data_IF_419577659037
#
_entry.id   IF_419577659037
#
_cell.length_a   1.000
_cell.length_b   1.000
_cell.length_c   1.000
_cell.angle_alpha   90.00
_cell.angle_beta   90.00
_cell.angle_gamma   90.00
#
_symmetry.space_group_name_H-M   'P 1'
#
loop_
_entity.id
_entity.type
_entity.pdbx_description
1 polymer ?
#
# COMPACT_ATOMS: atom_id res chain seq x y z
N UNK A 1 17.36 48.99 -2.40
CA UNK A 1 17.83 48.34 -3.63
C UNK A 1 16.42 47.42 -3.67
N UNK A 2 16.44 47.08 -4.73
CA UNK A 2 15.17 45.64 -4.94
C UNK A 2 16.17 44.54 -4.43
N UNK A 3 15.53 43.46 -3.94
CA UNK A 3 16.13 42.32 -3.30
C UNK A 3 16.70 41.80 -5.01
N UNK A 4 17.54 41.33 -5.04
CA UNK A 4 18.15 40.36 -6.04
C UNK A 4 17.49 38.82 -6.45
N UNK A 5 17.17 38.73 -7.17
CA UNK A 5 16.25 36.97 -7.79
C UNK A 5 16.84 36.17 -6.90
N UNK A 6 16.82 34.98 -6.69
CA UNK A 6 17.29 34.45 -5.68
C UNK A 6 17.79 33.19 -7.16
N UNK A 7 19.26 33.07 -6.51
CA UNK A 7 19.64 31.75 -7.56
C UNK A 7 20.58 30.91 -6.69
N UNK A 8 21.13 29.90 -7.34
CA UNK A 8 21.62 28.89 -7.07
C UNK A 8 22.77 28.26 -8.12
N UNK A 9 23.30 27.71 -7.90
CA UNK A 9 25.07 27.00 -8.79
C UNK A 9 24.75 25.20 -8.60
N UNK A 10 24.55 24.88 -9.80
CA UNK A 10 24.78 23.25 -9.31
C UNK A 10 26.12 22.66 -10.58
N UNK A 11 26.87 21.88 -10.17
CA UNK A 11 27.93 21.41 -11.06
C UNK A 11 28.32 20.25 -10.78
N UNK A 12 28.72 19.35 -11.30
CA UNK A 12 29.26 17.71 -11.11
C UNK A 12 31.33 18.09 -10.68
N UNK A 13 31.37 17.23 -9.90
CA UNK A 13 32.58 17.07 -9.52
C UNK A 13 33.08 16.13 -10.22
N UNK A 14 34.34 16.63 -11.32
CA UNK A 14 35.47 15.44 -12.14
C UNK A 14 36.42 14.94 -11.55
N UNK A 15 36.83 13.80 -12.17
CA UNK A 15 38.63 13.05 -11.76
C UNK A 15 38.22 12.42 -10.21
N UNK A 16 36.72 11.98 -9.77
CA UNK A 16 36.59 10.63 -8.81
C UNK A 16 36.89 9.82 -9.61
N UNK A 17 38.13 8.82 -9.34
CA UNK A 17 38.25 7.88 -10.32
C UNK A 17 37.29 6.23 -10.18
N UNK A 18 37.64 5.48 -10.89
CA UNK A 18 36.15 4.06 -10.55
C UNK A 18 37.01 3.78 -9.38
N UNK A 19 35.51 3.88 -8.56
CA UNK A 19 35.68 3.07 -6.72
C UNK A 19 35.46 1.62 -7.18
N UNK A 20 36.60 1.15 -5.69
CA UNK A 20 36.50 0.09 -5.59
C UNK A 20 36.21 -0.86 -4.21
N UNK A 21 36.18 -1.53 -4.02
CA UNK A 21 35.58 -2.39 -2.57
C UNK A 21 36.64 -1.84 -1.94
N UNK A 22 35.95 -1.05 -0.49
CA UNK A 22 37.16 -0.66 0.51
C UNK A 22 37.90 0.75 -0.08
N UNK A 23 37.41 1.43 -0.87
CA UNK A 23 37.96 2.79 -0.91
C UNK A 23 37.30 4.00 -0.21
N UNK A 24 38.39 4.94 0.31
CA UNK A 24 38.14 5.75 1.01
C UNK A 24 37.24 6.94 0.19
N UNK A 25 35.70 6.81 0.33
CA UNK A 25 34.77 7.83 -0.65
C UNK A 25 35.43 9.33 -0.32
N UNK A 26 35.67 9.68 1.04
CA UNK A 26 35.68 10.80 2.07
C UNK A 26 37.16 11.88 1.30
N UNK A 27 38.15 10.44 1.11
CA UNK A 27 39.42 11.06 0.52
C UNK A 27 39.29 11.47 -0.96
N UNK A 28 38.69 10.50 -1.94
CA UNK A 28 38.50 10.64 -2.99
C UNK A 28 37.62 11.64 -3.33
N UNK A 29 36.19 12.43 -2.87
CA UNK A 29 35.80 13.35 -3.14
C UNK A 29 36.42 14.67 -2.46
N UNK A 30 36.97 14.58 -1.67
CA UNK A 30 37.87 15.36 -1.35
C UNK A 30 39.41 16.24 -2.30
N UNK A 31 39.81 14.85 -2.59
CA UNK A 31 40.97 15.50 -3.64
C UNK A 31 39.96 15.66 -5.11
N UNK A 32 38.75 15.49 -5.25
CA UNK A 32 38.35 16.03 -6.43
C UNK A 32 38.26 17.31 -6.50
N UNK A 33 37.01 17.46 -5.07
CA UNK A 33 36.76 18.89 -5.03
C UNK A 33 37.93 19.97 -4.90
N UNK A 34 38.79 19.71 -4.08
CA UNK A 34 40.33 20.84 -4.20
C UNK A 34 41.08 20.67 -5.22
N UNK A 35 40.64 19.88 -6.39
CA UNK A 35 41.81 19.56 -7.79
C UNK A 35 41.98 21.09 -8.29
N UNK A 36 43.32 21.29 -9.12
CA UNK A 36 43.18 22.69 -9.80
C UNK A 36 42.00 23.15 -10.27
N UNK A 37 41.52 24.52 -10.34
CA UNK A 37 40.48 25.01 -10.89
C UNK A 37 39.05 24.77 -10.70
N UNK A 38 38.99 23.60 -9.81
CA UNK A 38 37.53 23.73 -9.25
C UNK A 38 37.23 24.79 -7.94
N UNK A 39 36.41 24.96 -7.84
CA UNK A 39 35.67 25.82 -6.70
C UNK A 39 35.74 25.46 -5.38
N UNK A 40 36.23 24.60 -5.12
CA UNK A 40 36.17 23.78 -4.13
C UNK A 40 34.65 23.66 -3.28
N UNK A 41 34.70 23.05 -2.00
CA UNK A 41 33.83 23.13 -1.07
C UNK A 41 33.23 24.18 -0.06
N UNK A 42 32.36 24.94 0.43
CA UNK A 42 32.20 25.25 0.96
C UNK A 42 31.13 25.44 2.19
N UNK A 43 30.73 26.10 3.42
CA UNK A 43 30.01 25.63 4.23
C UNK A 43 28.78 26.35 3.46
N UNK A 44 27.47 25.72 4.00
CA UNK A 44 26.07 25.27 2.87
C UNK A 44 25.70 24.74 1.82
N UNK A 45 26.99 24.50 0.99
CA UNK A 45 26.92 23.16 -0.01
C UNK A 45 26.33 21.85 0.75
N UNK A 46 25.73 21.65 -0.73
CA UNK A 46 24.97 19.89 -0.63
C UNK A 46 25.63 19.09 -2.14
N UNK A 47 26.43 18.15 -1.24
CA UNK A 47 26.80 16.99 -2.49
C UNK A 47 25.64 15.99 -2.69
N UNK A 48 25.41 15.58 -4.18
CA UNK A 48 24.67 14.82 -4.33
C UNK A 48 25.16 13.48 -4.76
N UNK A 49 25.35 12.41 -4.36
CA UNK A 49 26.25 11.68 -4.39
C UNK A 49 25.87 10.25 -5.31
N UNK A 50 25.82 9.68 -6.26
CA UNK A 50 25.23 8.68 -6.88
C UNK A 50 25.71 7.11 -5.94
N UNK A 51 24.36 6.55 -5.35
CA UNK A 51 24.42 4.80 -4.89
C UNK A 51 25.60 4.57 -5.45
N UNK A 52 25.64 4.30 -6.57
CA UNK A 52 27.05 3.54 -7.12
C UNK A 52 28.47 3.28 -6.63
N UNK A 53 28.64 4.76 -6.30
CA UNK A 53 30.15 4.48 -5.71
C UNK A 53 30.02 4.55 -4.07
N UNK A 54 28.91 4.34 -3.87
CA UNK A 54 28.60 3.91 -2.33
C UNK A 54 28.69 2.47 -2.38
N UNK A 55 28.08 2.13 -3.26
CA UNK A 55 27.70 0.88 -3.12
C UNK A 55 29.28 0.14 -3.58
N UNK A 56 29.60 0.40 -4.09
CA UNK A 56 31.32 -0.36 -5.11
C UNK A 56 32.32 0.08 -3.54
N UNK A 57 32.34 1.13 -2.99
CA UNK A 57 33.08 1.45 -1.73
C UNK A 57 32.66 0.47 -0.53
N UNK A 58 31.59 0.10 0.14
CA UNK A 58 31.13 -1.27 0.76
C UNK A 58 31.26 -1.80 0.24
N UNK A 59 31.82 -2.07 -1.08
CA UNK A 59 31.46 -4.10 -1.33
C UNK A 59 30.16 -4.30 -1.80
N UNK A 60 29.15 -3.95 -2.22
CA UNK A 60 27.85 -4.53 -2.43
C UNK A 60 27.58 -4.91 -4.17
N UNK A 61 29.18 -5.69 -4.21
CA UNK A 61 29.09 -5.92 -5.89
C UNK A 61 29.29 -7.74 -4.93
N UNK A 62 27.88 -8.42 -6.07
CA UNK A 62 27.40 -10.19 -6.28
C UNK A 62 28.46 -10.19 -7.41
N UNK A 63 28.81 -11.78 -7.60
CA UNK A 63 29.03 -12.50 -8.70
C UNK A 63 27.32 -12.93 -9.07
N UNK A 64 26.82 -12.70 -9.76
CA UNK A 64 25.24 -13.07 -10.17
C UNK A 64 25.56 -14.10 -11.41
N UNK A 65 25.38 -15.30 -11.96
CA UNK A 65 24.90 -15.64 -13.06
C UNK A 65 23.04 -15.52 -13.21
N UNK A 66 22.70 -15.54 -12.21
CA UNK A 66 20.94 -15.32 -12.51
C UNK A 66 20.68 -14.13 -11.22
N UNK A 67 20.35 -12.63 -12.29
CA UNK A 67 19.93 -11.82 -11.80
C UNK A 67 18.44 -11.59 -11.17
N UNK A 68 17.44 -12.54 -11.50
CA UNK A 68 16.58 -12.63 -10.74
C UNK A 68 16.12 -13.00 -9.41
N UNK A 69 17.23 -13.99 -9.29
CA UNK A 69 17.99 -14.78 -8.07
C UNK A 69 18.15 -13.41 -6.83
N UNK A 70 18.91 -12.13 -7.17
CA UNK A 70 19.50 -11.42 -6.78
C UNK A 70 18.65 -10.37 -6.14
N UNK A 71 17.12 -9.86 -7.16
CA UNK A 71 16.15 -9.59 -6.81
C UNK A 71 15.49 -9.99 -6.09
N UNK A 72 15.11 -11.40 -5.53
CA UNK A 72 14.43 -12.09 -4.69
C UNK A 72 15.08 -12.24 -3.62
N UNK A 73 16.41 -11.87 -3.30
CA UNK A 73 17.07 -11.22 -2.26
C UNK A 73 16.96 -10.35 -1.88
N UNK A 74 16.49 -9.20 -2.50
CA UNK A 74 16.54 -8.05 -1.88
C UNK A 74 15.27 -7.31 -1.71
N UNK A 75 13.88 -8.45 -2.28
CA UNK A 75 12.76 -8.00 -2.71
C UNK A 75 12.13 -8.10 -1.18
N UNK A 76 11.43 -6.98 -0.53
CA UNK A 76 10.50 -7.69 0.92
C UNK A 76 9.22 -8.06 -0.07
N UNK A 77 8.48 -7.77 -0.86
CA UNK A 77 7.40 -8.00 -1.77
C UNK A 77 7.09 -7.61 -3.33
N UNK A 78 6.41 -8.16 -4.00
CA UNK A 78 6.09 -7.63 -5.34
C UNK A 78 4.96 -6.54 -5.58
N UNK A 79 5.32 -5.38 -5.97
CA UNK A 79 4.34 -4.60 -5.65
C UNK A 79 3.72 -4.78 -7.30
N UNK A 80 4.14 -4.58 -8.57
CA UNK A 80 3.59 -4.81 -9.59
C UNK A 80 4.44 -5.56 -10.49
N UNK A 81 4.02 -6.99 -11.37
CA UNK A 81 4.54 -7.32 -12.63
C UNK A 81 3.98 -7.15 -14.05
N UNK A 82 5.19 -7.11 -15.08
CA UNK A 82 4.68 -7.49 -16.26
C UNK A 82 5.58 -7.72 -17.38
N UNK A 83 5.19 -9.36 -17.55
CA UNK A 83 6.04 -9.97 -18.17
C UNK A 83 7.28 -10.38 -17.14
N UNK A 84 8.57 -10.24 -17.81
CA UNK A 84 9.89 -10.70 -16.49
C UNK A 84 10.24 -9.24 -15.82
N UNK A 85 9.33 -7.49 -15.69
CA UNK A 85 9.71 -6.84 -15.72
C UNK A 85 9.06 -7.10 -14.47
N UNK A 86 9.54 -6.57 -13.08
CA UNK A 86 8.91 -6.28 -11.53
C UNK A 86 9.28 -5.21 -10.82
N UNK A 87 8.39 -4.47 -10.23
CA UNK A 87 8.40 -3.32 -9.27
C UNK A 87 8.18 -3.89 -8.32
N UNK A 88 9.54 -3.86 -7.26
CA UNK A 88 9.01 -4.70 -5.88
C UNK A 88 9.23 -3.44 -4.61
N UNK A 89 9.09 -3.79 -3.46
CA UNK A 89 9.46 -3.38 -2.24
C UNK A 89 10.59 -3.59 -2.07
N UNK A 90 12.17 -2.73 -1.85
CA UNK A 90 13.41 -3.57 -1.13
C UNK A 90 13.35 -3.22 0.11
N UNK A 91 14.23 -3.78 0.72
CA UNK A 91 14.68 -3.80 2.34
C UNK A 91 14.70 -2.38 2.70
N UNK A 92 15.01 -1.49 1.79
CA UNK A 92 15.21 -0.03 2.41
C UNK A 92 13.89 0.37 1.93
N UNK A 93 12.74 0.17 1.97
CA UNK A 93 11.72 0.34 2.12
C UNK A 93 10.82 0.96 0.49
N UNK A 94 12.06 1.15 -0.28
CA UNK A 94 11.73 1.90 -1.71
C UNK A 94 11.17 0.68 -2.61
N UNK A 95 9.74 1.17 -2.94
CA UNK A 95 9.04 0.56 -4.59
C UNK A 95 10.21 1.46 -6.22
N UNK A 96 10.23 0.12 -6.08
CA UNK A 96 11.45 0.45 -7.20
C UNK A 96 11.45 -0.81 -8.29
N UNK A 97 12.18 -0.45 -9.71
CA UNK A 97 12.11 -1.98 -10.67
C UNK A 97 13.41 -2.59 -9.89
N UNK A 98 13.30 -3.81 -10.21
CA UNK A 98 14.51 -4.76 -9.90
C UNK A 98 14.87 -4.74 -8.59
N UNK A 99 14.14 -3.96 -7.49
CA UNK A 99 14.92 -3.63 -6.32
C UNK A 99 16.27 -2.49 -6.15
N UNK A 100 16.19 -2.12 -7.13
CA UNK A 100 18.09 -1.17 -7.09
C UNK A 100 18.66 -2.45 -7.44
N UNK A 101 18.72 -3.17 -7.79
CA UNK A 101 20.03 -4.34 -8.48
C UNK A 101 20.27 -3.87 -9.62
N UNK A 102 21.34 -3.24 -10.07
CA UNK A 102 21.88 -2.94 -11.32
C UNK A 102 22.74 -3.60 -12.00
N UNK A 103 22.89 -3.73 -13.13
CA UNK A 103 23.92 -4.38 -13.92
C UNK A 103 24.46 -3.69 -14.78
N UNK A 104 24.23 -2.31 -15.07
CA UNK A 104 24.80 -1.42 -15.63
C UNK A 104 26.04 -0.48 -15.15
N UNK A 105 26.75 -0.31 -15.38
CA UNK A 105 28.48 0.35 -15.21
C UNK A 105 28.84 -0.75 -14.18
N UNK A 106 29.34 -2.16 -14.45
CA UNK A 106 29.76 -2.90 -13.71
C UNK A 106 30.76 -4.04 -14.57
N UNK A 107 31.84 -4.43 -14.17
CA UNK A 107 32.18 -5.52 -14.97
C UNK A 107 31.24 -6.81 -15.33
N UNK A 108 31.28 -7.34 -16.24
CA UNK A 108 30.57 -8.14 -16.79
C UNK A 108 30.47 -9.60 -16.27
N UNK A 109 28.79 -9.90 -15.75
CA UNK A 109 28.84 -10.85 -14.95
C UNK A 109 28.65 -10.84 -13.17
N UNK A 110 28.62 -9.72 -13.05
CA UNK A 110 28.26 -8.80 -12.05
C UNK A 110 27.58 -7.67 -11.62
N UNK A 111 26.76 -7.62 -10.31
CA UNK A 111 25.31 -7.40 -10.25
C UNK A 111 26.11 -6.38 -9.20
N UNK A 112 25.37 -5.20 -9.01
CA UNK A 112 25.32 -3.98 -7.77
C UNK A 112 24.05 -3.72 -7.23
N UNK A 113 24.39 -4.14 -5.95
CA UNK A 113 23.39 -4.05 -4.74
C UNK A 113 23.22 -2.34 -4.19
N UNK A 114 22.12 -1.94 -3.82
CA UNK A 114 22.08 -0.78 -3.38
C UNK A 114 23.14 -0.80 -1.43
N UNK A 115 23.45 0.35 -1.49
CA UNK A 115 23.96 0.40 0.13
C UNK A 115 23.21 0.27 1.11
N UNK A 116 23.34 -0.56 2.32
CA UNK A 116 23.06 -0.90 3.71
C UNK A 116 22.16 0.03 3.84
N UNK A 117 23.01 0.86 4.82
CA UNK A 117 21.84 1.74 4.85
C UNK A 117 22.58 3.61 4.45
N UNK A 118 22.45 3.61 3.32
CA UNK A 118 22.29 5.23 2.52
C UNK A 118 22.14 6.39 3.73
N UNK A 119 21.80 6.53 4.84
CA UNK A 119 21.20 7.96 5.04
C UNK A 119 22.73 7.27 6.51
N UNK A 120 23.61 6.14 6.35
CA UNK A 120 24.50 6.11 7.50
C UNK A 120 25.56 6.93 6.81
N UNK A 121 25.83 5.78 5.28
CA UNK A 121 26.81 6.45 4.57
C UNK A 121 26.82 8.18 4.46
N UNK A 122 25.67 8.77 4.42
CA UNK A 122 25.77 9.93 3.52
C UNK A 122 25.91 10.82 5.20
N UNK A 123 25.94 10.40 6.45
CA UNK A 123 26.45 10.83 7.55
C UNK A 123 27.96 10.93 7.50
N UNK A 124 28.47 9.49 7.23
CA UNK A 124 29.82 8.94 7.24
C UNK A 124 30.72 10.06 6.26
N UNK A 125 29.94 10.53 4.87
CA UNK A 125 30.90 11.29 4.10
C UNK A 125 30.60 12.86 4.23
N UNK A 126 29.29 13.33 5.24
CA UNK A 126 29.52 14.10 5.66
C UNK A 126 30.61 14.95 6.67
N UNK A 127 30.62 13.76 7.73
CA UNK A 127 31.29 13.88 8.93
C UNK A 127 32.92 13.92 8.44
N UNK A 128 33.51 13.13 7.81
CA UNK A 128 34.73 13.09 7.04
C UNK A 128 35.02 14.04 6.29
N UNK A 129 33.85 14.93 5.11
CA UNK A 129 34.32 16.04 4.47
C UNK A 129 34.62 17.21 5.69
N UNK A 130 34.09 17.28 6.73
CA UNK A 130 34.00 18.09 7.69
C UNK A 130 35.46 17.96 8.42
N UNK A 131 35.64 16.86 8.54
CA UNK A 131 36.76 16.59 9.28
C UNK A 131 38.24 16.65 8.29
N UNK A 132 38.00 16.39 6.91
CA UNK A 132 39.38 16.60 5.87
C UNK A 132 39.32 18.18 5.55
N UNK A 133 38.18 18.41 5.35
CA UNK A 133 38.14 20.11 4.54
C UNK A 133 37.89 20.97 5.27
N UNK A 134 37.62 21.19 6.77
CA UNK A 134 36.67 22.44 7.83
C UNK A 134 35.72 22.42 7.41
N UNK A 135 34.61 22.09 6.38
CA UNK A 135 33.34 22.12 5.48
C UNK A 135 32.23 22.01 6.65
N UNK A 136 31.43 22.48 6.13
CA UNK A 136 29.53 21.97 6.79
C UNK A 136 28.79 22.05 5.71
N UNK A 137 28.62 20.96 5.07
CA UNK A 137 27.74 20.67 3.89
C UNK A 137 26.48 19.82 4.25
N UNK A 138 25.64 19.72 3.24
CA UNK A 138 24.73 18.67 3.20
C UNK A 138 25.21 17.28 2.39
N UNK A 139 24.78 15.64 2.75
CA UNK A 139 24.86 15.02 1.94
C UNK A 139 23.43 14.09 1.41
N UNK A 140 23.33 14.23 -0.03
CA UNK A 140 22.31 13.10 0.02
C UNK A 140 23.00 12.19 -0.70
N UNK A 141 22.33 10.79 -1.28
CA UNK A 141 23.19 10.08 -1.77
C UNK A 141 22.02 9.54 -3.03
N UNK A 142 21.82 8.97 -4.02
CA UNK A 142 20.50 9.30 -5.05
C UNK A 142 21.27 7.75 -5.71
N UNK A 143 19.75 7.53 -6.45
CA UNK A 143 19.59 6.73 -7.26
C UNK A 143 18.55 7.15 -8.41
N UNK A 144 18.58 6.08 -9.18
CA UNK A 144 17.83 6.18 -10.55
C UNK A 144 16.33 5.82 -10.64
N UNK A 145 15.63 6.79 -10.66
CA UNK A 145 14.42 6.15 -10.48
C UNK A 145 13.47 6.24 -11.87
N UNK A 146 12.48 5.06 -12.20
CA UNK A 146 11.42 5.34 -13.03
C UNK A 146 10.07 5.99 -12.25
N UNK A 147 9.35 6.59 -12.67
CA UNK A 147 8.12 6.90 -11.53
C UNK A 147 6.66 6.27 -12.18
N UNK A 148 5.54 6.33 -11.06
CA UNK A 148 4.21 6.31 -11.60
C UNK A 148 3.82 7.61 -12.94
N UNK A 149 3.27 7.36 -14.34
CA UNK A 149 2.30 8.15 -15.02
C UNK A 149 3.07 8.83 -15.70
N UNK A 150 4.43 8.53 -15.51
CA UNK A 150 5.54 10.16 -16.19
C UNK A 150 6.57 8.69 -17.06
N UNK A 151 6.80 8.78 -18.36
CA UNK A 151 7.72 8.42 -18.96
C UNK A 151 8.85 9.30 -18.78
N UNK A 152 10.34 8.33 -18.50
CA UNK A 152 11.31 8.78 -17.77
C UNK A 152 11.89 8.06 -16.89
N UNK A 153 13.48 8.73 -16.74
CA UNK A 153 13.78 8.25 -14.86
C UNK A 153 14.20 9.93 -14.40
N UNK A 154 14.86 9.90 -13.50
CA UNK A 154 14.98 10.67 -12.68
C UNK A 154 15.94 10.08 -11.20
N UNK A 155 16.99 10.88 -10.48
CA UNK A 155 17.74 10.38 -9.56
C UNK A 155 16.51 11.23 -8.69
N UNK A 156 16.54 10.16 -7.42
CA UNK A 156 15.84 10.46 -6.21
C UNK A 156 16.70 10.03 -5.07
N UNK A 157 16.61 10.67 -3.89
CA UNK A 157 17.23 10.65 -2.79
C UNK A 157 17.12 9.43 -2.17
N UNK A 158 17.61 8.05 -1.77
CA UNK A 158 17.62 7.49 -1.47
C UNK A 158 18.64 7.39 0.53
N UNK A 159 19.33 8.14 0.66
CA UNK A 159 20.06 8.42 1.87
C UNK A 159 20.36 10.09 1.67
N UNK A 160 20.35 10.84 2.94
CA UNK A 160 20.52 12.13 3.35
C UNK A 160 21.14 12.27 4.69
N UNK A 161 22.20 13.41 5.12
CA UNK A 161 22.26 13.98 6.19
C UNK A 161 22.63 15.37 6.48
N UNK A 162 22.47 15.99 7.39
CA UNK A 162 22.46 17.22 7.24
C UNK A 162 21.34 18.58 6.18
N UNK A 163 20.19 17.77 5.65
CA UNK A 163 20.05 18.21 4.58
C UNK A 163 17.80 17.96 5.09
N UNK A 164 17.47 19.33 4.98
CA UNK A 164 15.89 18.82 5.18
C UNK A 164 15.37 18.55 3.89
N UNK A 165 15.03 16.57 3.97
CA UNK A 165 14.68 15.89 3.40
C UNK A 165 13.39 15.60 3.04
N UNK A 166 12.38 16.43 4.03
CA UNK A 166 11.22 16.73 3.49
C UNK A 166 9.99 18.61 4.29
N UNK A 167 10.42 19.44 3.46
CA UNK A 167 9.41 20.71 3.80
C UNK A 167 8.41 21.19 3.77
N UNK A 168 7.88 20.43 5.28
CA UNK A 168 6.33 20.20 5.62
C UNK A 168 5.46 21.72 5.77
N UNK A 169 4.76 22.10 4.86
CA UNK A 169 4.33 23.65 4.65
C UNK A 169 2.95 23.53 5.27
N UNK A 170 2.15 22.41 5.66
CA UNK A 170 1.04 22.13 6.52
C UNK A 170 1.01 22.85 7.62
N UNK A 171 -0.46 23.07 7.99
CA UNK A 171 -0.67 23.95 9.17
C UNK A 171 -0.27 25.51 8.77
N UNK A 172 1.02 25.86 7.78
CA UNK A 172 1.03 26.89 7.06
C UNK A 172 -0.34 27.34 6.45
N UNK A 173 0.10 28.83 6.17
CA UNK A 173 -0.85 29.48 5.39
C UNK A 173 0.03 30.08 3.71
N UNK A 174 -1.00 30.47 2.34
CA UNK A 174 0.14 30.68 1.49
C UNK A 174 -0.39 32.19 1.61
N UNK A 175 0.25 32.90 0.53
CA UNK A 175 0.01 34.32 0.37
C UNK A 175 -0.63 35.37 0.58
N UNK A 176 -2.23 34.39 0.21
CA UNK A 176 -3.69 34.75 0.75
C UNK A 176 -4.17 34.72 1.66
N UNK A 177 -3.81 33.96 2.67
CA UNK A 177 -4.04 33.88 4.06
C UNK A 177 -4.80 32.33 4.26
N UNK A 178 -5.07 31.45 2.80
CA UNK A 178 -5.57 30.32 3.00
C UNK A 178 -4.42 29.33 3.46
N UNK A 179 -5.37 28.01 3.95
CA UNK A 179 -4.70 27.22 5.17
C UNK A 179 -3.83 26.05 4.18
N UNK A 180 -2.55 25.83 4.07
CA UNK A 180 -1.98 24.93 3.45
C UNK A 180 -2.25 23.23 4.17
N UNK A 181 -2.56 22.87 3.51
CA UNK A 181 -3.12 21.37 4.26
C UNK A 181 -2.64 20.26 3.56
N UNK A 182 -2.11 19.79 2.28
CA UNK A 182 -1.36 18.71 1.76
C UNK A 182 0.12 19.26 1.14
N UNK A 183 0.93 20.14 1.62
CA UNK A 183 1.90 20.92 0.88
C UNK A 183 2.90 20.32 1.60
N UNK A 184 3.52 19.60 1.31
CA UNK A 184 4.54 19.02 1.89
C UNK A 184 5.99 18.62 0.60
N UNK A 185 7.08 19.18 0.48
CA UNK A 185 7.73 19.52 -0.98
C UNK A 185 8.96 18.13 -0.50
N UNK A 186 9.15 17.39 -1.36
CA UNK A 186 10.60 16.49 -1.27
C UNK A 186 11.61 16.81 -1.98
N UNK A 187 11.90 17.90 -0.77
CA UNK A 187 13.42 18.93 -1.11
C UNK A 187 14.39 17.98 -1.75
N UNK A 188 14.58 16.84 -0.99
CA UNK A 188 15.84 15.71 -1.45
C UNK A 188 15.76 15.20 -2.91
N UNK A 189 14.17 15.11 -3.08
CA UNK A 189 14.72 14.77 -4.26
C UNK A 189 14.07 15.53 -5.55
N UNK A 190 14.15 16.63 -5.28
CA UNK A 190 14.38 17.76 -6.05
C UNK A 190 16.09 18.27 -6.34
N UNK A 191 16.70 18.32 -5.54
CA UNK A 191 17.69 18.55 -5.27
C UNK A 191 18.58 16.78 -6.27
N UNK A 192 18.52 16.08 -5.89
CA UNK A 192 18.99 14.64 -6.63
C UNK A 192 18.43 14.58 -7.89
N UNK A 193 17.35 15.23 -8.41
CA UNK A 193 17.07 15.72 -9.56
C UNK A 193 18.14 16.72 -10.34
N UNK A 194 18.14 17.59 -9.66
CA UNK A 194 19.36 18.66 -10.11
C UNK A 194 20.44 18.44 -10.40
N UNK A 195 20.63 17.66 -9.78
CA UNK A 195 22.46 17.10 -9.44
C UNK A 195 22.34 16.06 -11.21
N UNK A 196 21.20 15.32 -11.01
CA UNK A 196 21.26 14.76 -12.35
C UNK A 196 21.72 15.16 -13.69
N UNK A 197 20.73 16.60 -13.65
CA UNK A 197 21.40 16.99 -15.14
C UNK A 197 22.83 17.46 -15.30
N UNK A 198 23.88 17.67 -14.52
CA UNK A 198 25.15 17.91 -14.46
C UNK A 198 26.05 16.33 -14.44
N UNK A 199 25.41 15.78 -13.57
CA UNK A 199 26.48 14.03 -13.46
C UNK A 199 25.53 13.72 -15.18
N UNK A 200 24.62 13.05 -15.46
CA UNK A 200 24.54 12.68 -16.22
C UNK A 200 24.49 11.37 -16.29
N UNK A 201 23.77 9.91 -17.33
CA UNK A 201 24.05 8.87 -17.06
C UNK A 201 25.06 7.47 -17.35
N UNK A 202 26.19 8.70 -18.16
CA UNK A 202 26.97 7.90 -18.88
C UNK A 202 28.23 8.76 -18.79
N UNK A 203 28.70 10.11 -18.29
CA UNK A 203 29.87 10.96 -18.15
C UNK A 203 31.22 10.43 -17.06
N UNK A 204 30.62 9.21 -16.37
CA UNK A 204 31.49 9.37 -15.64
C UNK A 204 31.33 10.28 -14.06
N UNK A 205 30.71 11.49 -13.87
CA UNK A 205 30.78 11.97 -13.06
C UNK A 205 30.11 11.25 -12.15
N UNK A 206 29.82 10.95 -10.74
CA UNK A 206 29.01 10.53 -9.34
C UNK A 206 28.87 11.13 -8.74
N UNK A 207 29.26 12.77 -8.69
CA UNK A 207 29.01 13.85 -7.50
C UNK A 207 28.56 14.90 -7.82
N UNK A 208 27.40 15.82 -7.69
CA UNK A 208 27.49 17.04 -8.19
C UNK A 208 27.49 17.75 -6.87
N UNK A 209 27.78 19.34 -6.93
CA UNK A 209 27.55 19.99 -5.35
C UNK A 209 26.46 21.22 -6.29
N UNK A 210 25.70 21.25 -5.09
CA UNK A 210 24.83 22.32 -5.31
C UNK A 210 25.07 23.53 -4.15
N UNK A 211 25.08 24.98 -4.60
CA UNK A 211 25.38 26.14 -4.21
C UNK A 211 24.26 27.49 -3.76
N UNK A 212 24.22 27.65 -2.48
CA UNK A 212 23.57 28.78 -2.93
C UNK A 212 21.76 28.49 -2.38
N UNK A 213 21.77 27.09 -1.83
CA UNK A 213 20.16 26.88 -1.03
C UNK A 213 20.32 26.60 0.58
N UNK A 214 21.10 27.18 1.24
CA UNK A 214 21.29 27.26 2.45
C UNK A 214 20.66 26.92 3.45
N UNK A 215 19.03 27.59 3.11
CA UNK A 215 17.61 27.49 3.55
C UNK A 215 16.86 25.75 3.77
N UNK A 216 17.92 24.96 3.07
CA UNK A 216 17.55 23.93 2.60
C UNK A 216 18.66 22.48 3.62
N UNK A 217 19.22 23.01 4.65
CA UNK A 217 20.45 22.59 5.29
C UNK A 217 19.27 22.48 6.87
N UNK A 218 19.68 21.26 7.24
CA UNK A 218 19.45 21.44 9.01
C UNK A 218 20.86 21.91 10.02
N UNK A 219 19.65 23.06 10.20
CA UNK A 219 20.91 24.10 10.90
C UNK A 219 21.66 22.67 12.25
N UNK A 220 22.64 22.82 12.40
CA UNK A 220 23.71 22.73 13.10
C UNK A 220 23.51 22.97 14.74
N UNK A 221 22.35 24.23 14.75
CA UNK A 221 22.47 25.06 15.67
C UNK A 221 21.42 26.19 15.99
N UNK A 222 20.28 25.92 15.72
CA UNK A 222 19.02 26.33 15.88
C UNK A 222 18.52 26.08 17.72
N UNK A 223 18.26 26.38 18.70
CA UNK A 223 17.91 26.98 19.95
C UNK A 223 16.40 25.61 20.15
N UNK A 224 16.31 24.87 21.07
CA UNK A 224 15.53 23.89 21.90
C UNK A 224 14.20 25.29 22.27
N UNK A 225 13.73 25.78 21.75
CA UNK A 225 12.04 25.97 22.13
C UNK A 225 11.09 25.65 21.15
N UNK A 226 10.49 24.40 21.00
CA UNK A 226 9.27 24.18 21.27
C UNK A 226 8.96 22.54 20.96
N UNK A 227 8.04 22.17 21.89
CA UNK A 227 8.03 20.76 22.89
C UNK A 227 6.99 19.94 21.69
N UNK A 228 8.03 18.93 20.63
CA UNK A 228 6.96 17.80 20.25
C UNK A 228 8.12 17.86 18.70
N UNK A 229 9.36 18.51 18.20
CA UNK A 229 10.02 18.35 17.33
C UNK A 229 11.33 17.26 17.88
N UNK A 230 10.69 16.01 17.44
CA UNK A 230 12.09 15.05 17.35
C UNK A 230 12.48 15.47 15.61
N UNK A 231 12.97 16.27 15.42
CA UNK A 231 13.68 16.95 13.90
C UNK A 231 15.14 17.03 13.74
N UNK A 232 15.63 15.36 14.30
CA UNK A 232 16.86 15.05 14.39
C UNK A 232 17.26 14.53 12.84
N UNK A 233 18.26 14.45 12.87
CA UNK A 233 18.55 14.07 10.96
C UNK A 233 17.96 12.86 10.70
N UNK A 234 17.18 13.04 9.92
CA UNK A 234 15.88 11.47 9.95
C UNK A 234 16.22 10.85 8.75
N UNK A 235 17.03 11.59 7.66
CA UNK A 235 17.53 11.02 6.46
C UNK A 235 16.03 10.51 5.80
N UNK A 236 16.72 10.06 4.60
CA UNK A 236 16.07 9.72 2.96
C UNK A 236 14.83 8.91 3.64
N UNK A 237 15.09 7.88 4.58
CA UNK A 237 13.76 7.07 5.28
C UNK A 237 12.43 8.05 5.79
N UNK A 238 12.48 9.10 5.38
CA UNK A 238 11.21 10.35 5.79
C UNK A 238 10.70 10.03 4.73
N UNK A 239 11.13 9.79 2.85
CA UNK A 239 10.68 10.28 2.29
C UNK A 239 9.58 8.98 1.65
N UNK A 240 10.41 7.48 2.18
CA UNK A 240 9.69 6.18 1.86
C UNK A 240 8.27 6.16 2.43
N UNK A 241 7.19 6.28 1.76
CA UNK A 241 5.91 5.84 2.07
C UNK A 241 5.43 4.54 2.73
N UNK A 242 4.89 4.60 3.96
CA UNK A 242 4.69 2.67 4.28
C UNK A 242 3.81 2.14 3.36
N UNK A 243 3.88 0.95 3.28
CA UNK A 243 2.65 0.17 2.41
C UNK A 243 1.45 0.43 3.18
N UNK A 244 0.79 0.17 4.22
CA UNK A 244 -0.05 0.59 4.60
C UNK A 244 -1.07 2.01 4.29
N UNK A 245 -0.14 3.41 4.25
CA UNK A 245 -0.68 4.50 3.93
C UNK A 245 -0.17 4.81 2.19
N UNK A 246 0.15 3.43 1.81
CA UNK A 246 0.14 3.66 -0.04
C UNK A 246 -0.92 3.51 -0.36
N UNK A 247 -1.39 4.16 -1.08
CA UNK A 247 -2.93 4.55 -2.45
C UNK A 247 -2.52 3.46 -3.40
N UNK A 248 -1.43 3.39 -3.85
CA UNK A 248 -0.98 2.47 -4.76
C UNK A 248 -0.18 1.16 -4.72
N UNK A 249 -0.45 0.75 -3.21
CA UNK A 249 0.09 -0.58 -2.95
C UNK A 249 0.34 -2.05 -3.65
N UNK A 250 -0.58 -1.81 -4.56
CA UNK A 250 -0.01 -3.22 -5.84
C UNK A 250 -0.46 -2.58 -7.35
N UNK A 251 0.13 -3.57 -8.15
CA UNK A 251 -0.24 -2.60 -9.17
C UNK A 251 -1.45 -3.40 -10.18
N UNK A 252 -2.08 -3.11 -11.03
CA UNK A 252 -3.32 -3.73 -11.34
C UNK A 252 -4.22 -5.01 -11.57
N UNK A 253 -2.61 -5.77 -11.71
CA UNK A 253 -2.88 -7.63 -12.03
C UNK A 253 -2.71 -7.88 -11.28
N UNK A 254 -1.67 -7.38 -9.84
CA UNK A 254 -1.95 -8.04 -8.26
C UNK A 254 -3.11 -7.78 -7.75
N UNK A 255 -3.10 -6.28 -7.45
CA UNK A 255 -4.75 -6.03 -7.03
C UNK A 255 -6.30 -7.07 -7.49
N UNK A 256 -5.89 -7.04 -8.57
CA UNK A 256 -7.00 -8.00 -9.29
C UNK A 256 -7.14 -9.59 -8.46
N UNK A 257 -5.87 -9.76 -8.43
CA UNK A 257 -5.85 -11.21 -8.18
C UNK A 257 -5.43 -11.21 -6.49
N UNK A 258 -5.37 -10.17 -5.93
CA UNK A 258 -5.63 -10.68 -4.24
C UNK A 258 -6.69 -9.77 -3.90
N UNK A 259 -7.33 -9.17 -4.89
CA UNK A 259 -8.85 -8.60 -3.86
C UNK A 259 -9.78 -9.65 -3.39
N UNK A 260 -10.05 -11.15 -4.30
CA UNK A 260 -10.35 -12.82 -4.09
C UNK A 260 -9.71 -12.96 -2.49
N UNK A 261 -8.68 -13.11 -2.62
CA UNK A 261 -7.46 -13.53 -1.44
C UNK A 261 -7.44 -12.36 0.03
N UNK A 262 -8.20 -10.89 -0.11
CA UNK A 262 -8.39 -10.16 0.94
C UNK A 262 -9.43 -10.50 1.64
N UNK A 263 -10.58 -10.62 1.09
CA UNK A 263 -11.87 -11.07 1.62
C UNK A 263 -11.57 -12.42 2.37
N UNK A 264 -11.89 -12.37 3.53
CA UNK A 264 -11.87 -12.58 5.00
C UNK A 264 -13.73 -13.13 5.81
N UNK A 265 -13.44 -14.46 6.43
CA UNK A 265 -14.63 -14.15 7.59
C UNK A 265 -14.37 -13.68 8.40
N UNK A 266 -14.80 -12.48 8.56
CA UNK A 266 -14.42 -11.63 10.17
C UNK A 266 -15.38 -12.46 11.03
N UNK A 267 -14.87 -12.17 12.61
CA UNK A 267 -15.81 -12.81 13.79
C UNK A 267 -16.44 -11.78 14.55
N UNK A 268 -14.96 -10.83 14.33
CA UNK A 268 -14.87 -10.15 15.84
C UNK A 268 -14.37 -8.73 14.71
N UNK A 269 -15.38 -7.30 15.71
CA UNK A 269 -15.69 -6.53 14.83
C UNK A 269 -15.22 -5.13 16.12
N UNK A 270 -14.84 -4.15 15.70
CA UNK A 270 -14.63 -3.11 16.42
C UNK A 270 -16.28 -2.50 16.51
N UNK A 271 -16.28 -1.04 17.50
CA UNK A 271 -17.30 -0.10 17.61
C UNK A 271 -17.20 0.70 16.56
N UNK A 272 -16.35 1.04 15.46
CA UNK A 272 -16.57 2.00 14.91
C UNK A 272 -17.39 1.81 14.00
N UNK A 273 -18.06 2.26 13.47
CA UNK A 273 -19.19 3.35 12.18
C UNK A 273 -18.63 2.16 10.92
N UNK A 274 -19.48 1.76 10.11
CA UNK A 274 -19.40 1.87 9.05
C UNK A 274 -19.97 2.67 7.99
N UNK A 275 -19.28 3.04 7.43
CA UNK A 275 -19.88 4.07 6.05
C UNK A 275 -20.91 3.17 5.12
N UNK A 276 -21.86 3.58 5.32
CA UNK A 276 -23.11 3.20 3.96
C UNK A 276 -22.62 3.40 2.84
N UNK A 277 -22.00 4.34 2.45
CA UNK A 277 -21.55 4.59 1.10
C UNK A 277 -20.78 3.74 0.56
N UNK A 278 -19.96 2.93 1.39
CA UNK A 278 -19.15 1.81 0.97
C UNK A 278 -19.45 0.92 0.90
N UNK A 279 -20.57 0.28 1.95
CA UNK A 279 -21.81 -0.79 1.75
C UNK A 279 -22.41 -0.57 0.00
N UNK A 280 -23.00 0.55 -0.12
CA UNK A 280 -24.08 0.65 -1.48
C UNK A 280 -22.93 0.62 -2.78
N UNK A 281 -21.57 0.75 -2.56
CA UNK A 281 -20.47 0.74 -3.61
C UNK A 281 -20.04 -0.75 -3.74
N UNK A 282 -20.33 -1.55 -2.44
CA UNK A 282 -20.68 -3.01 -2.95
C UNK A 282 -21.63 -3.61 -3.63
N UNK A 283 -22.63 -2.93 -2.96
CA UNK A 283 -24.05 -3.78 -3.31
C UNK A 283 -24.14 -3.71 -5.42
N UNK A 284 -22.89 -2.38 -5.31
CA UNK A 284 -23.19 -1.64 -7.27
C UNK A 284 -22.13 -2.80 -7.61
N UNK A 285 -21.10 -3.44 -6.87
CA UNK A 285 -20.33 -4.46 -7.47
C UNK A 285 -20.80 -5.39 -7.36
N UNK A 286 -21.67 -6.07 -6.47
CA UNK A 286 -22.58 -7.12 -6.28
C UNK A 286 -23.26 -7.36 -7.30
N UNK A 287 -23.99 -6.59 -7.91
CA UNK A 287 -25.36 -6.37 -8.85
C UNK A 287 -24.55 -6.97 -10.72
N UNK A 288 -22.94 -6.93 -10.48
CA UNK A 288 -22.50 -7.00 -11.82
C UNK A 288 -21.96 -8.67 -11.97
N UNK A 289 -22.28 -9.42 -11.01
CA UNK A 289 -22.62 -11.09 -10.70
C UNK A 289 -23.01 -11.45 -12.09
N UNK A 290 -22.56 -12.73 -12.48
CA UNK A 290 -23.62 -13.17 -13.92
C UNK A 290 -24.96 -13.68 -13.45
N UNK A 291 -26.19 -13.54 -14.29
CA UNK A 291 -26.77 -13.72 -14.21
C UNK A 291 -27.51 -14.63 -15.11
N UNK A 292 -28.69 -15.59 -15.13
CA UNK A 292 -28.92 -16.19 -16.42
C UNK A 292 -30.40 -15.42 -16.75
N UNK A 293 -30.53 -16.04 -17.99
CA UNK A 293 -31.80 -14.92 -18.99
C UNK A 293 -31.94 -13.29 -19.11
N UNK A 294 -30.83 -12.38 -18.86
CA UNK A 294 -30.71 -11.25 -18.52
C UNK A 294 -31.47 -10.89 -17.28
N UNK A 295 -31.77 -11.92 -16.25
CA UNK A 295 -32.48 -11.72 -14.96
C UNK A 295 -31.63 -10.82 -14.31
N UNK A 296 -32.28 -10.18 -12.83
CA UNK A 296 -31.67 -9.45 -12.57
C UNK A 296 -31.97 -9.94 -10.51
N UNK A 297 -31.63 -11.64 -10.16
CA UNK A 297 -31.98 -11.72 -9.14
C UNK A 297 -31.69 -11.42 -7.57
N UNK A 298 -30.23 -10.59 -7.45
CA UNK A 298 -30.02 -10.01 -6.04
C UNK A 298 -30.74 -8.78 -6.08
N UNK A 299 -31.35 -8.75 -4.69
CA UNK A 299 -31.50 -7.90 -3.85
C UNK A 299 -31.33 -7.65 -2.54
N UNK A 300 -30.61 -6.62 -2.16
CA UNK A 300 -29.83 -6.61 -0.39
C UNK A 300 -30.63 -5.19 -0.16
N UNK A 301 -31.00 -6.04 1.31
CA UNK A 301 -31.55 -4.85 2.18
C UNK A 301 -30.60 -4.96 3.17
N UNK A 302 -30.26 -3.44 3.75
CA UNK A 302 -29.35 -2.87 4.52
C UNK A 302 -29.85 -2.16 5.27
N UNK A 303 -29.42 -2.85 6.56
CA UNK A 303 -30.16 -2.57 7.80
C UNK A 303 -29.18 -1.72 8.82
N UNK A 304 -29.75 -0.32 8.04
CA UNK A 304 -28.40 0.85 8.92
C UNK A 304 -28.82 1.15 10.55
N UNK A 305 -30.30 0.66 10.90
CA UNK A 305 -30.47 1.18 12.71
C UNK A 305 -30.00 -0.26 13.32
N UNK A 306 -29.80 0.48 14.58
CA UNK A 306 -29.55 -0.74 15.61
C UNK A 306 -30.96 -1.48 15.82
N UNK A 307 -32.22 -0.73 15.83
CA UNK A 307 -33.51 -1.20 16.29
C UNK A 307 -33.56 -2.47 15.13
N UNK A 308 -33.71 -2.26 13.88
CA UNK A 308 -33.52 -2.86 12.91
C UNK A 308 -33.46 -4.58 12.79
N UNK A 309 -31.66 -4.44 13.04
CA UNK A 309 -31.03 -5.53 13.72
C UNK A 309 -31.56 -5.96 14.14
N UNK A 310 -31.46 -5.72 15.84
CA UNK A 310 -32.11 -5.84 17.10
C UNK A 310 -33.21 -7.30 17.08
N UNK A 311 -34.19 -6.74 15.76
CA UNK A 311 -35.34 -6.82 16.03
C UNK A 311 -35.38 -8.18 15.02
N UNK A 312 -34.90 -8.13 13.94
CA UNK A 312 -34.53 -9.08 13.15
C UNK A 312 -34.15 -10.36 13.83
N UNK A 313 -32.83 -10.22 14.84
CA UNK A 313 -31.92 -11.51 15.38
C UNK A 313 -32.90 -11.77 16.70
N UNK A 314 -33.80 -11.21 16.99
CA UNK A 314 -34.43 -11.62 18.20
C UNK A 314 -35.36 -12.42 17.77
N UNK A 315 -36.24 -11.97 16.60
CA UNK A 315 -37.20 -12.76 15.76
C UNK A 315 -36.88 -14.30 15.37
N UNK A 316 -35.75 -14.03 14.61
CA UNK A 316 -34.83 -15.28 14.14
C UNK A 316 -34.34 -15.76 14.90
N UNK A 317 -33.37 -15.79 16.79
CA UNK A 317 -33.76 -16.42 17.59
C UNK A 317 -34.92 -17.01 18.02
N UNK A 318 -35.42 -16.62 18.43
CA UNK A 318 -36.90 -17.22 19.07
C UNK A 318 -37.37 -18.02 18.14
N UNK A 319 -37.57 -18.49 16.79
CA UNK A 319 -37.57 -18.96 15.72
C UNK A 319 -37.00 -20.03 15.84
N UNK A 320 -35.17 -20.13 16.06
CA UNK A 320 -34.16 -20.92 16.23
C UNK A 320 -34.57 -21.94 17.37
N UNK A 321 -34.67 -21.52 18.40
CA UNK A 321 -35.40 -21.96 20.16
C UNK A 321 -37.04 -22.68 20.14
N UNK A 322 -37.47 -22.37 18.88
CA UNK A 322 -38.41 -23.01 19.00
C UNK A 322 -38.23 -24.24 17.90
N UNK A 323 -38.20 -24.31 16.85
CA UNK A 323 -37.42 -25.44 16.21
C UNK A 323 -36.25 -26.44 17.30
N UNK A 324 -35.09 -25.76 17.80
CA UNK A 324 -34.30 -26.81 18.66
C UNK A 324 -35.50 -27.41 19.80
N UNK A 325 -36.08 -27.00 20.22
CA UNK A 325 -37.32 -27.13 21.49
C UNK A 325 -37.81 -28.36 20.72
N UNK A 326 -38.42 -28.46 19.34
CA UNK A 326 -39.59 -29.48 18.62
C UNK A 326 -38.64 -30.26 18.73
N UNK A 327 -37.34 -30.30 18.16
CA UNK A 327 -36.50 -31.44 18.34
C UNK A 327 -36.27 -31.95 19.09
N UNK A 328 -36.32 -31.94 20.29
CA UNK A 328 -36.72 -31.98 21.27
C UNK A 328 -35.09 -32.43 22.42
N UNK A 329 -34.44 -31.02 21.81
CA UNK A 329 -33.18 -30.25 22.68
C UNK A 329 -33.41 -29.85 24.20
N UNK A 330 -32.56 -30.53 24.93
CA UNK A 330 -32.60 -29.33 26.54
C UNK A 330 -32.33 -28.02 26.30
N UNK A 331 -33.09 -26.82 27.61
CA UNK A 331 -32.47 -25.83 27.84
C UNK A 331 -31.12 -25.46 27.79
N UNK A 332 -30.29 -25.97 28.05
CA UNK A 332 -29.17 -26.15 28.05
C UNK A 332 -28.22 -26.40 26.62
N UNK A 333 -28.84 -26.97 26.21
CA UNK A 333 -28.35 -27.72 24.86
C UNK A 333 -28.36 -26.25 23.51
N UNK A 334 -29.68 -25.92 23.78
CA UNK A 334 -30.13 -24.61 23.15
C UNK A 334 -29.56 -23.31 23.71
N UNK A 335 -29.33 -22.67 24.86
CA UNK A 335 -28.38 -21.78 25.04
C UNK A 335 -27.11 -22.09 24.37
N UNK A 336 -26.44 -22.99 24.94
CA UNK A 336 -24.87 -23.42 24.00
C UNK A 336 -25.25 -23.09 22.60
N UNK A 337 -26.49 -23.76 21.41
CA UNK A 337 -26.58 -23.21 20.06
C UNK A 337 -26.64 -21.70 19.32
N UNK A 338 -27.29 -21.06 20.83
CA UNK A 338 -27.73 -19.95 20.13
C UNK A 338 -26.71 -19.02 19.96
N UNK A 339 -25.83 -19.04 20.81
CA UNK A 339 -24.69 -18.30 21.36
C UNK A 339 -23.55 -18.06 19.75
N UNK A 340 -23.64 -19.07 19.20
CA UNK A 340 -23.38 -19.54 17.87
C UNK A 340 -23.89 -18.25 16.92
N UNK A 341 -24.75 -17.53 17.17
CA UNK A 341 -25.51 -16.28 16.07
C UNK A 341 -25.03 -15.16 16.68
N UNK A 342 -24.01 -15.28 17.67
CA UNK A 342 -23.50 -13.62 18.40
C UNK A 342 -22.90 -13.08 17.52
N UNK A 343 -22.16 -13.57 16.62
CA UNK A 343 -21.71 -12.52 15.37
C UNK A 343 -22.42 -11.57 14.66
N UNK A 344 -23.86 -12.16 14.69
CA UNK A 344 -24.68 -11.20 13.76
C UNK A 344 -25.19 -9.89 14.61
N UNK A 345 -25.06 -10.23 16.19
CA UNK A 345 -25.14 -8.88 16.88
C UNK A 345 -24.43 -7.83 17.36
N UNK A 346 -23.33 -8.61 17.24
CA UNK A 346 -22.14 -7.63 17.86
C UNK A 346 -21.51 -7.03 16.45
N UNK A 347 -22.30 -7.26 15.40
CA UNK A 347 -21.78 -6.60 14.01
C UNK A 347 -22.27 -4.63 14.01
N UNK A 348 -21.63 -4.24 13.28
CA UNK A 348 -21.85 -2.65 13.54
C UNK A 348 -23.17 -2.22 12.43
N UNK A 349 -23.27 -3.13 11.39
CA UNK A 349 -23.84 -3.03 10.14
C UNK A 349 -24.50 -4.77 9.53
N UNK A 350 -25.40 -4.76 9.18
CA UNK A 350 -26.37 -6.18 8.85
C UNK A 350 -26.85 -5.86 7.22
N UNK A 351 -26.47 -6.69 6.63
CA UNK A 351 -26.88 -6.89 5.27
C UNK A 351 -27.69 -8.34 4.70
N UNK A 352 -29.01 -8.70 4.12
CA UNK A 352 -29.85 -9.28 4.04
C UNK A 352 -30.07 -9.86 3.00
N UNK A 353 -29.17 -10.49 1.63
CA UNK A 353 -28.97 -10.33 0.65
C UNK A 353 -30.40 -11.50 0.09
N UNK A 354 -31.05 -10.98 -0.51
CA UNK A 354 -32.21 -11.51 -1.18
C UNK A 354 -32.02 -12.48 -2.14
N UNK A 355 -32.78 -13.47 -2.93
CA UNK A 355 -32.64 -13.91 -3.62
C UNK A 355 -34.22 -13.63 -4.34
N UNK A 356 -34.77 -13.19 -5.54
CA UNK A 356 -35.94 -12.89 -6.50
C UNK A 356 -35.99 -13.46 -7.81
N UNK A 357 -37.48 -14.30 -8.09
CA UNK A 357 -37.20 -15.39 -9.21
C UNK A 357 -37.89 -14.08 -10.50
N UNK A 358 -38.03 -13.14 -10.61
CA UNK A 358 -38.30 -11.95 -11.35
C UNK A 358 -37.62 -12.24 -12.71
N UNK A 359 -38.82 -12.63 -13.69
CA UNK A 359 -38.06 -13.67 -15.12
C UNK A 359 -37.54 -14.75 -15.23
N UNK A 360 -37.98 -15.27 -14.50
CA UNK A 360 -37.40 -16.58 -14.33
C UNK A 360 -38.72 -16.96 -15.35
N UNK A 361 -38.08 -18.51 -16.41
CA UNK A 361 -39.39 -19.48 -16.88
C UNK A 361 -40.28 -20.65 -15.44
N UNK A 362 -41.21 -20.38 -15.90
CA UNK A 362 -42.59 -21.53 -15.36
C UNK A 362 -42.59 -22.44 -16.66
N UNK A 363 -42.20 -23.85 -15.93
CA UNK A 363 -42.17 -24.71 -16.36
C UNK A 363 -43.55 -25.89 -16.60
N UNK A 364 -43.79 -26.84 -16.92
CA UNK A 364 -45.01 -27.74 -16.31
C UNK A 364 -44.52 -29.08 -15.52
N UNK A 365 -43.31 -28.90 -15.19
CA UNK A 365 -42.41 -30.38 -14.18
C UNK A 365 -41.81 -29.65 -13.53
N UNK A 366 -41.72 -30.07 -12.15
CA UNK A 366 -41.06 -29.65 -11.16
C UNK A 366 -39.14 -30.25 -11.25
N UNK A 367 -39.04 -30.73 -12.07
CA UNK A 367 -37.41 -30.89 -12.15
C UNK A 367 -36.74 -29.90 -13.22
N UNK A 368 -37.34 -29.42 -14.06
CA UNK A 368 -37.22 -27.81 -14.42
C UNK A 368 -37.38 -26.59 -13.90
N UNK A 369 -37.95 -26.95 -12.97
CA UNK A 369 -38.97 -25.68 -12.14
C UNK A 369 -37.59 -26.05 -11.07
N UNK A 370 -36.97 -26.84 -10.30
CA UNK A 370 -36.06 -26.83 -9.63
C UNK A 370 -34.42 -27.00 -10.26
N UNK A 371 -34.39 -26.85 -11.33
CA UNK A 371 -33.32 -26.30 -12.10
C UNK A 371 -33.40 -25.07 -12.41
N UNK A 372 -34.15 -24.39 -12.99
CA UNK A 372 -34.26 -23.00 -12.55
C UNK A 372 -34.04 -22.13 -11.64
N UNK A 373 -34.55 -22.68 -10.42
CA UNK A 373 -34.23 -22.12 -9.10
C UNK A 373 -32.77 -22.17 -8.74
N UNK A 374 -32.32 -22.99 -9.00
CA UNK A 374 -30.63 -23.73 -9.09
C UNK A 374 -29.71 -22.46 -9.44
N UNK A 375 -30.26 -22.52 -10.91
CA UNK A 375 -29.40 -21.28 -11.69
C UNK A 375 -29.57 -20.08 -10.95
N UNK A 376 -30.78 -19.56 -10.70
CA UNK A 376 -30.78 -18.31 -9.69
C UNK A 376 -29.87 -18.68 -8.41
N UNK A 377 -30.07 -19.35 -7.80
CA UNK A 377 -29.36 -19.59 -6.19
C UNK A 377 -28.19 -19.40 -6.65
N UNK A 378 -27.30 -20.09 -8.15
CA UNK A 378 -26.08 -20.04 -8.49
C UNK A 378 -25.70 -18.17 -8.54
N UNK A 379 -26.38 -17.69 -9.16
CA UNK A 379 -26.35 -16.46 -9.45
C UNK A 379 -26.26 -15.83 -8.02
N UNK A 380 -27.10 -15.82 -7.24
CA UNK A 380 -27.30 -15.20 -5.78
C UNK A 380 -26.30 -15.81 -4.95
N UNK A 381 -25.12 -16.46 -5.03
CA UNK A 381 -24.05 -17.00 -4.63
C UNK A 381 -23.21 -16.53 -5.19
N UNK A 382 -22.85 -16.30 -6.58
CA UNK A 382 -22.06 -15.24 -6.84
C UNK A 382 -21.93 -13.74 -7.03
N UNK A 383 -23.08 -13.07 -6.61
CA UNK A 383 -23.52 -11.86 -5.84
C UNK A 383 -23.02 -11.24 -4.45
N UNK A 384 -23.59 -12.10 -4.03
CA UNK A 384 -23.16 -12.74 -2.71
C UNK A 384 -21.43 -12.26 -2.39
N UNK A 385 -20.88 -13.30 -3.01
CA UNK A 385 -19.28 -13.13 -3.21
C UNK A 385 -18.62 -11.87 -3.71
N UNK A 386 -19.16 -11.12 -5.13
CA UNK A 386 -18.89 -9.89 -5.15
C UNK A 386 -19.04 -9.13 -4.59
N UNK A 387 -20.12 -9.23 -3.80
CA UNK A 387 -20.14 -8.01 -2.09
C UNK A 387 -19.61 -8.10 -1.09
N UNK A 388 -19.26 -9.66 -0.86
CA UNK A 388 -18.18 -9.59 0.39
C UNK A 388 -16.27 -9.07 0.09
N UNK A 389 -15.88 -9.22 -1.18
CA UNK A 389 -14.70 -9.09 -2.12
C UNK A 389 -14.85 -7.39 -1.92
N UNK A 390 -15.92 -6.91 -2.32
CA UNK A 390 -15.62 -5.53 -2.40
C UNK A 390 -15.91 -4.49 -1.15
N UNK A 391 -16.52 -5.29 -0.24
CA UNK A 391 -16.40 -4.78 0.86
C UNK A 391 -15.06 -5.06 1.50
N UNK A 392 -14.20 -5.85 0.99
CA UNK A 392 -12.49 -6.07 1.38
C UNK A 392 -11.65 -5.16 1.02
N UNK A 393 -12.04 -4.47 -0.12
CA UNK A 393 -11.49 -3.53 -1.39
C UNK A 393 -11.98 -2.06 -0.50
N UNK A 394 -12.95 -2.26 0.39
CA UNK A 394 -13.39 -0.82 1.45
C UNK A 394 -12.90 -1.14 2.89
N UNK A 395 -11.87 -1.80 2.74
CA UNK A 395 -10.92 -1.86 3.63
C UNK A 395 -11.82 -2.61 5.31
N UNK A 396 -13.55 -2.83 4.92
CA UNK A 396 -14.26 -3.77 5.33
C UNK A 396 -14.50 -5.48 5.86
N UNK A 397 -14.12 -5.45 7.25
CA UNK A 397 -14.72 -6.73 7.41
C UNK A 397 -15.90 -7.53 7.08
N UNK A 398 -16.19 -8.65 6.47
CA UNK A 398 -17.46 -9.27 6.31
C UNK A 398 -17.54 -10.58 6.78
N UNK A 399 -18.83 -11.03 7.15
CA UNK A 399 -18.92 -12.71 7.50
C UNK A 399 -20.60 -13.16 7.16
N UNK A 400 -20.75 -13.79 5.72
CA UNK A 400 -22.05 -14.32 5.39
C UNK A 400 -22.24 -15.54 6.51
N UNK A 401 -23.13 -15.52 6.79
CA UNK A 401 -24.24 -16.63 7.73
C UNK A 401 -25.60 -16.96 6.98
N UNK A 402 -25.72 -18.26 6.50
CA UNK A 402 -26.38 -18.69 6.11
C UNK A 402 -28.17 -18.72 6.99
N UNK A 403 -28.16 -18.45 8.33
CA UNK A 403 -29.22 -18.31 9.49
C UNK A 403 -30.71 -17.90 9.03
N UNK A 404 -30.70 -16.76 8.15
CA UNK A 404 -32.38 -16.27 7.65
C UNK A 404 -32.43 -17.41 6.56
N UNK A 405 -32.16 -18.36 6.36
CA UNK A 405 -32.37 -19.49 5.05
C UNK A 405 -33.26 -20.03 5.80
N UNK A 406 -32.71 -20.44 7.15
CA UNK A 406 -33.87 -21.38 8.02
C UNK A 406 -35.07 -21.12 8.28
N UNK A 407 -35.41 -19.52 8.18
CA UNK A 407 -36.66 -18.72 9.04
C UNK A 407 -37.11 -17.77 8.45
N UNK A 408 -36.80 -18.34 6.58
CA UNK A 408 -37.35 -17.48 5.95
C UNK A 408 -38.81 -16.11 5.98
N UNK A 409 -39.45 -17.10 6.41
CA UNK A 409 -40.83 -16.04 6.59
C UNK A 409 -41.00 -15.35 7.80
N UNK A 410 -39.89 -15.60 8.91
CA UNK A 410 -39.83 -14.64 10.15
C UNK A 410 -39.01 -13.72 9.26
N UNK A 411 -38.26 -13.60 8.80
CA UNK A 411 -37.67 -12.57 7.57
C UNK A 411 -38.10 -11.61 7.22
N UNK A 412 -38.79 -12.65 6.10
CA UNK A 412 -39.74 -11.53 5.02
C UNK A 412 -41.05 -10.86 6.09
N UNK A 413 -41.85 -11.64 7.00
CA UNK A 413 -42.60 -10.88 8.23
C UNK A 413 -41.69 -9.61 8.56
N UNK A 414 -40.88 -9.49 9.28
CA UNK A 414 -40.27 -8.92 10.11
C UNK A 414 -39.33 -8.13 9.25
N UNK A 415 -38.93 -8.00 8.41
CA UNK A 415 -38.66 -6.89 7.41
C UNK A 415 -39.42 -6.36 6.01
N UNK A 416 -40.78 -6.87 6.64
CA UNK A 416 -41.94 -6.65 5.72
C UNK A 416 -41.63 -6.51 3.75
N UNK A 417 -41.04 -7.44 4.08
CA UNK A 417 -40.06 -7.66 2.28
C UNK A 417 -41.37 -8.86 1.58
N UNK A 418 -41.49 -8.62 0.31
CA UNK A 418 -42.37 -9.03 -0.73
C UNK A 418 -42.13 -10.49 -0.59
N UNK A 419 -43.46 -11.19 -0.89
CA UNK A 419 -43.33 -12.17 -0.90
C UNK A 419 -42.44 -13.07 -1.58
N UNK A 420 -42.27 -12.89 -2.88
CA UNK A 420 -41.26 -13.48 -3.65
C UNK A 420 -39.70 -13.24 -3.37
N UNK A 421 -39.26 -12.16 -2.68
CA UNK A 421 -38.26 -12.62 -1.95
C UNK A 421 -37.86 -13.16 -0.95
N UNK A 422 -36.46 -14.29 -1.25
CA UNK A 422 -36.09 -15.40 -0.75
C UNK A 422 -34.79 -15.38 0.23
N UNK A 423 -34.87 -14.71 1.55
CA UNK A 423 -33.45 -14.45 2.20
C UNK A 423 -32.66 -16.12 1.83
N UNK A 424 -31.16 -15.41 1.47
CA UNK A 424 -29.82 -16.00 1.15
C UNK A 424 -28.94 -16.06 2.10
N UNK A 425 -29.06 -15.61 3.70
CA UNK A 425 -28.41 -15.49 4.43
C UNK A 425 -28.36 -13.90 4.92
N UNK A 426 -27.65 -13.59 6.11
CA UNK A 426 -27.17 -12.78 6.42
C UNK A 426 -25.48 -12.39 6.50
N UNK A 427 -25.29 -11.19 6.10
CA UNK A 427 -23.94 -10.42 6.17
C UNK A 427 -23.29 -9.51 7.31
N UNK A 428 -22.72 -9.99 8.31
CA UNK A 428 -22.09 -9.19 9.01
C UNK A 428 -21.37 -8.08 8.52
N UNK A 429 -21.50 -7.05 8.72
CA UNK A 429 -20.06 -5.93 8.37
C UNK A 429 -19.87 -5.32 9.67
N UNK A 430 -18.13 -4.87 9.65
CA UNK A 430 -17.74 -4.15 10.45
C UNK A 430 -16.24 -3.84 9.66
N UNK A 431 -15.45 -2.94 10.83
CA UNK A 431 -14.29 -3.25 10.69
C UNK A 431 -13.58 -4.00 11.94
N UNK A 432 -12.68 -4.62 11.62
CA UNK A 432 -12.29 -5.95 11.69
C UNK A 432 -11.33 -5.51 13.52
N UNK A 433 -11.40 -6.35 14.29
CA UNK A 433 -11.08 -6.06 15.81
C UNK A 433 -9.54 -6.43 15.25
N UNK A 434 -9.13 -7.09 14.85
CA UNK A 434 -7.47 -7.13 14.53
C UNK A 434 -7.36 -7.74 13.21
N UNK A 435 -6.40 -7.38 12.64
CA UNK A 435 -5.54 -8.12 11.44
C UNK A 435 -5.86 -9.44 10.63
N UNK A 436 -6.79 -9.83 9.61
CA UNK A 436 -7.01 -11.15 9.98
C UNK A 436 -5.59 -12.01 9.31
N UNK A 437 -5.85 -13.08 10.27
CA UNK A 437 -4.71 -14.04 10.14
C UNK A 437 -4.49 -14.50 8.52
N UNK A 438 -3.01 -14.74 7.84
CA UNK A 438 -2.76 -15.10 6.60
C UNK A 438 -3.24 -16.38 6.49
N UNK A 439 -4.09 -16.80 5.21
CA UNK A 439 -4.67 -17.67 4.55
C UNK A 439 -3.75 -18.63 3.83
N UNK A 440 -3.43 -19.85 4.47
CA UNK A 440 -2.66 -21.12 3.80
C UNK A 440 -3.12 -20.84 2.32
N UNK A 441 -1.96 -21.09 1.68
CA UNK A 441 -2.48 -21.33 0.56
C UNK A 441 -2.99 -22.27 0.08
N UNK A 442 -3.84 -22.79 -1.06
CA UNK A 442 -4.79 -24.00 -1.61
C UNK A 442 -3.37 -24.58 -2.76
N UNK A 443 -3.12 -25.39 -3.02
CA UNK A 443 -2.83 -25.98 -3.89
C UNK A 443 -4.15 -25.81 -4.91
N UNK A 444 -4.17 -25.60 -6.25
CA UNK A 444 -5.73 -25.92 -7.29
C UNK A 444 -5.73 -27.25 -7.93
N UNK A 445 -4.80 -28.09 -7.90
CA UNK A 445 -4.69 -29.22 -8.51
C UNK A 445 -5.31 -30.27 -7.98
N UNK A 446 -5.24 -30.16 -7.00
CA UNK A 446 -6.39 -31.24 -6.16
C UNK A 446 -8.32 -31.11 -6.13
N UNK A 447 -8.54 -29.73 -7.04
CA UNK A 447 -9.69 -29.47 -7.35
C UNK A 447 -9.73 -29.01 -8.68
N UNK A 448 -8.95 -29.64 -9.23
CA UNK A 448 -9.26 -29.49 -10.87
C UNK A 448 -8.91 -30.91 -11.66
N UNK A 449 -10.23 -31.31 -12.71
CA UNK A 449 -10.25 -32.62 -12.79
C UNK A 449 -10.07 -32.34 -14.64
N UNK A 450 -8.98 -32.96 -14.91
CA UNK A 450 -8.70 -32.54 -16.51
C UNK A 450 -9.56 -33.56 -17.69
N UNK A 451 -10.08 -33.52 -18.19
CA UNK A 451 -10.87 -34.71 -18.91
C UNK A 451 -10.19 -34.52 -20.56
#
# INVERSE_FOLDING_TARGET
MSPLPPEYRVWALPGVPEVRPGDDLVKLVAAAATAEGMPGLADGDVLLVTSKIVSKAEGRIVEAADREAAIDAEAVRVVARRGALRIVENRLGLVMAAAGVDASNTPAGTILLLPEDPDASARALRAGLREALGVDVGVVVTDTFGRPWRSGLTDVAIGAAGVRVLDDLRGGVDAHGNPLSATIVATADELAAAGDLVKGKADGLPVAVVRGLTHVLTSSRVSRSSRDDDDGDVGARALVRLAADDMFRLGTSEAVREAVTLRRTVREFTDQPVDGGAVRRAVAAAVTAPAPHHTTPWRFVLLESEESRVRLLDAMRDAWIADLRGDGFSEESIAKRVRRGDILRKAPYLVVPCLVMDGSHTYPDERRNASEREMFVVAAGAGVQNFLVALAGERLGSAWVSSTMFCRDVVRSVLSLPAGWDPMGAVAVGHAAAPPRERAGRDAEGFISVR
#
